data_IF_493576183249
#
_entry.id   IF_493576183249
#
_cell.length_a   1.000
_cell.length_b   1.000
_cell.length_c   1.000
_cell.angle_alpha   90.00
_cell.angle_beta   90.00
_cell.angle_gamma   90.00
#
_symmetry.space_group_name_H-M   'P 1'
#
loop_
_entity.id
_entity.type
_entity.pdbx_description
1 polymer ?
#
# COMPACT_ATOMS: atom_id res chain seq x y z
N UNK A 1 -8.86 -24.00 10.71
CA UNK A 1 -7.29 -23.42 10.49
C UNK A 1 -7.49 -22.60 9.41
N UNK A 2 -7.92 -21.26 9.75
CA UNK A 2 -7.93 -20.31 8.46
C UNK A 2 -6.53 -19.83 8.59
N UNK A 3 -6.31 -19.39 6.91
CA UNK A 3 -4.56 -19.47 6.84
C UNK A 3 -4.15 -18.09 6.84
N UNK A 4 -4.01 -17.93 8.39
CA UNK A 4 -3.87 -16.42 9.31
C UNK A 4 -2.82 -15.60 8.18
N UNK A 5 -2.02 -15.41 7.49
CA UNK A 5 -1.08 -14.83 7.08
C UNK A 5 -1.94 -13.76 5.52
N UNK A 6 -2.75 -14.93 4.73
CA UNK A 6 -3.13 -14.56 3.87
C UNK A 6 -4.37 -13.08 3.68
N UNK A 7 -3.37 -11.98 3.22
CA UNK A 7 -5.04 -11.11 2.93
C UNK A 7 -5.61 -11.21 2.05
N UNK A 8 -7.16 -10.64 1.71
CA UNK A 8 -7.76 -11.04 1.22
C UNK A 8 -8.20 -10.37 -0.09
N UNK A 9 -8.15 -10.67 -1.21
CA UNK A 9 -7.37 -9.79 -2.52
C UNK A 9 -8.65 -9.02 -3.02
N UNK A 10 -9.69 -8.87 -2.60
CA UNK A 10 -10.89 -7.69 -2.52
C UNK A 10 -10.68 -6.42 -1.10
N UNK A 11 -9.90 -7.15 -0.16
CA UNK A 11 -9.09 -6.19 0.94
C UNK A 11 -7.87 -5.41 0.26
N UNK A 12 -7.21 -6.01 -0.87
CA UNK A 12 -6.13 -5.60 -1.43
C UNK A 12 -6.27 -4.32 -2.05
N UNK A 13 -7.66 -4.79 -3.12
CA UNK A 13 -8.23 -3.70 -3.85
C UNK A 13 -8.53 -2.26 -3.33
N UNK A 14 -9.33 -2.67 -2.13
CA UNK A 14 -10.04 -1.67 -1.46
C UNK A 14 -8.66 -0.32 -0.72
N UNK A 15 -8.12 -1.47 -0.25
CA UNK A 15 -6.76 -0.72 -0.10
C UNK A 15 -5.94 0.22 -0.81
N UNK A 16 -5.72 -0.54 -2.13
CA UNK A 16 -5.70 0.20 -3.32
C UNK A 16 -6.51 1.52 -3.70
N UNK A 17 -7.75 1.18 -3.54
CA UNK A 17 -8.53 2.47 -4.07
C UNK A 17 -8.42 3.52 -2.43
N UNK A 18 -8.21 3.08 -1.72
CA UNK A 18 -7.84 4.16 -0.67
C UNK A 18 -6.64 5.15 -1.12
N UNK A 19 -5.77 4.63 -1.56
CA UNK A 19 -4.94 5.51 -2.48
C UNK A 19 -5.30 6.38 -3.79
N UNK A 20 -6.50 6.50 -4.09
CA UNK A 20 -7.45 6.46 -4.90
C UNK A 20 -8.02 7.95 -4.81
N UNK A 21 -8.65 7.71 -3.24
CA UNK A 21 -9.48 8.70 -2.53
C UNK A 21 -8.71 9.82 -2.38
N UNK A 22 -7.14 9.53 -2.02
CA UNK A 22 -6.20 11.16 -1.40
C UNK A 22 -5.68 10.90 -2.88
N UNK A 23 -5.29 10.97 -3.92
CA UNK A 23 -5.18 11.16 -5.10
C UNK A 23 -5.37 12.51 -5.70
N UNK A 24 -5.52 13.11 -5.57
CA UNK A 24 -6.22 14.88 -6.14
C UNK A 24 -6.51 14.89 -7.49
N UNK A 25 -5.58 14.41 -8.54
CA UNK A 25 -5.79 14.19 -9.25
C UNK A 25 -6.79 13.11 -10.16
N UNK A 26 -7.02 12.10 -9.04
CA UNK A 26 -8.21 11.27 -9.41
C UNK A 26 -9.86 12.17 -9.85
N UNK A 27 -10.43 11.89 -10.64
CA UNK A 27 -11.57 12.88 -10.68
C UNK A 27 -12.67 12.14 -9.73
N UNK A 28 -13.33 13.47 -9.38
CA UNK A 28 -14.37 13.47 -8.09
C UNK A 28 -15.36 12.18 -8.40
N UNK A 29 -15.87 11.66 -9.63
CA UNK A 29 -16.67 10.49 -9.90
C UNK A 29 -16.01 9.39 -9.29
N UNK A 30 -14.76 8.84 -10.09
CA UNK A 30 -13.75 7.85 -9.64
C UNK A 30 -13.94 8.24 -7.70
N UNK A 31 -13.16 9.35 -7.70
CA UNK A 31 -13.06 9.10 -6.61
C UNK A 31 -14.43 8.80 -5.41
N UNK A 32 -15.19 9.40 -5.48
CA UNK A 32 -16.13 9.02 -4.57
C UNK A 32 -16.67 7.23 -5.39
N UNK A 33 -16.68 6.64 -6.53
CA UNK A 33 -16.47 5.02 -6.72
C UNK A 33 -15.88 4.22 -5.55
N UNK A 34 -14.44 4.90 -5.24
CA UNK A 34 -13.25 4.34 -5.05
C UNK A 34 -14.16 4.59 -3.27
N UNK A 35 -14.60 5.49 -2.88
CA UNK A 35 -14.96 5.86 -1.29
C UNK A 35 -16.10 4.40 -1.26
N UNK A 36 -16.68 4.39 -1.98
CA UNK A 36 -17.72 3.58 -1.91
C UNK A 36 -17.24 1.66 -1.90
N UNK A 37 -16.46 1.21 -2.47
CA UNK A 37 -15.62 0.85 -2.80
C UNK A 37 -14.81 -0.02 -1.23
N UNK A 38 -14.15 1.19 -0.64
CA UNK A 38 -13.24 1.14 0.37
C UNK A 38 -14.62 0.77 1.64
N UNK A 39 -15.59 1.78 1.49
CA UNK A 39 -16.67 1.11 2.62
C UNK A 39 -17.56 -0.31 2.23
N UNK A 40 -17.54 -0.24 1.27
CA UNK A 40 -18.23 -1.79 1.11
C UNK A 40 -17.38 -3.19 1.43
N UNK A 41 -15.83 -2.86 1.25
CA UNK A 41 -15.00 -4.03 1.60
C UNK A 41 -14.83 -3.61 3.26
N UNK A 42 -15.40 -2.81 4.00
CA UNK A 42 -15.04 -2.41 5.13
C UNK A 42 -16.13 -3.03 5.95
N UNK A 43 -17.30 -2.85 5.04
CA UNK A 43 -18.48 -3.91 6.14
C UNK A 43 -18.55 -5.04 5.55
N UNK A 44 -17.69 -5.49 4.76
CA UNK A 44 -18.14 -7.11 4.29
C UNK A 44 -16.99 -7.61 5.11
N UNK A 45 -15.55 -7.28 5.40
CA UNK A 45 -14.17 -7.61 5.81
C UNK A 45 -13.67 -6.91 7.15
N UNK A 46 -14.28 -6.38 7.28
CA UNK A 46 -13.96 -5.31 8.30
C UNK A 46 -12.91 -4.48 8.81
N UNK A 47 -12.34 -3.59 9.03
CA UNK A 47 -11.47 -2.07 8.59
C UNK A 47 -9.76 -3.31 9.24
N UNK A 48 -10.00 -3.76 9.98
CA UNK A 48 -8.77 -5.00 10.22
C UNK A 48 -7.80 -5.43 8.90
N UNK A 49 -8.85 -6.39 7.96
CA UNK A 49 -8.67 -6.94 7.10
C UNK A 49 -7.57 -5.81 6.11
N UNK A 50 -8.82 -4.83 5.50
CA UNK A 50 -8.06 -3.83 4.57
C UNK A 50 -7.05 -3.11 5.14
N UNK A 51 -6.99 -2.97 6.34
CA UNK A 51 -5.70 -2.53 7.12
C UNK A 51 -4.42 -3.48 6.79
N UNK A 52 -4.52 -4.45 6.70
CA UNK A 52 -3.41 -5.13 6.63
C UNK A 52 -3.42 -5.39 5.04
N UNK A 53 -4.37 -5.47 4.21
CA UNK A 53 -4.65 -5.21 3.18
C UNK A 53 -3.14 -3.64 2.61
N UNK A 54 -3.78 -2.53 3.16
CA UNK A 54 -2.84 -1.63 3.47
C UNK A 54 -1.45 -1.98 3.73
N UNK A 55 -0.96 -2.50 4.72
CA UNK A 55 0.39 -3.62 5.14
C UNK A 55 1.48 -4.24 3.89
N UNK A 56 0.14 -4.76 3.19
CA UNK A 56 0.79 -5.74 2.10
C UNK A 56 1.13 -4.53 0.70
N UNK A 57 0.25 -3.87 0.35
CA UNK A 57 0.41 -3.08 -0.53
C UNK A 57 1.85 -2.18 -0.39
N UNK A 58 2.19 -1.87 1.41
CA UNK A 58 2.97 -0.97 1.49
C UNK A 58 4.71 -1.81 1.38
N UNK A 59 4.25 -3.06 1.64
CA UNK A 59 5.71 -4.01 1.73
C UNK A 59 5.87 -4.72 -0.19
N UNK A 60 4.81 -4.68 -0.54
CA UNK A 60 4.82 -4.41 -2.00
C UNK A 60 5.74 -4.09 -3.15
N UNK A 61 4.88 -2.41 -2.97
CA UNK A 61 5.81 -0.87 -3.21
C UNK A 61 7.10 -1.08 -3.34
N UNK A 62 7.32 -1.27 -1.70
CA UNK A 62 8.70 -1.04 -1.32
C UNK A 62 9.50 -2.10 -1.93
N UNK A 63 9.13 -3.06 -1.72
CA UNK A 63 9.83 -4.56 -2.41
C UNK A 63 10.01 -4.44 -4.34
N UNK A 64 9.31 -3.56 -4.88
CA UNK A 64 9.22 -3.28 -6.07
C UNK A 64 10.43 -1.88 -5.83
N UNK A 65 10.34 -1.35 -5.85
CA UNK A 65 11.15 0.26 -5.53
C UNK A 65 12.62 -0.11 -4.96
N UNK A 66 12.83 -1.25 -4.60
CA UNK A 66 14.00 -1.60 -4.10
C UNK A 66 14.66 -2.17 -5.41
N UNK A 67 13.84 -3.32 -6.14
CA UNK A 67 14.31 -4.59 -6.95
C UNK A 67 14.57 -3.08 -8.15
N UNK A 68 13.85 -2.52 -8.68
CA UNK A 68 14.14 -1.51 -9.83
C UNK A 68 15.73 -0.79 -9.84
N UNK A 69 15.68 -0.34 -8.73
CA UNK A 69 17.00 0.21 -8.32
C UNK A 69 18.31 -0.30 -8.14
N UNK A 70 17.88 -1.64 -7.85
CA UNK A 70 19.38 -3.00 -8.03
C UNK A 70 19.61 -3.11 -9.52
N UNK A 71 19.21 -2.22 -10.67
CA UNK A 71 19.60 -2.30 -11.54
C UNK A 71 20.30 -1.04 -12.41
N UNK A 72 20.14 -0.03 -12.16
CA UNK A 72 20.86 1.24 -11.90
C UNK A 72 22.64 1.88 -11.55
N UNK A 73 22.81 2.38 -11.54
CA UNK A 73 24.12 3.06 -11.09
C UNK A 73 24.11 3.88 -10.14
N UNK A 74 22.76 4.42 -9.86
CA UNK A 74 22.68 5.30 -8.92
C UNK A 74 21.39 4.58 -7.89
N UNK A 75 22.32 3.48 -7.40
CA UNK A 75 21.12 2.95 -6.49
C UNK A 75 20.84 4.00 -5.31
N UNK A 76 19.79 3.48 -4.92
CA UNK A 76 19.44 4.25 -3.38
C UNK A 76 19.39 2.79 -2.73
N UNK A 77 20.03 3.17 -1.73
CA UNK A 77 19.97 2.43 -0.51
C UNK A 77 18.57 2.12 0.58
N UNK A 78 17.93 1.00 0.58
CA UNK A 78 16.50 1.04 1.15
C UNK A 78 16.41 1.89 2.54
N UNK A 79 17.86 1.16 3.15
CA UNK A 79 17.06 1.91 4.71
C UNK A 79 17.86 3.16 4.81
N UNK A 80 18.99 3.82 4.33
CA UNK A 80 19.57 5.11 4.44
C UNK A 80 18.75 6.21 3.40
N UNK A 81 18.22 5.54 1.90
CA UNK A 81 17.75 7.07 1.14
C UNK A 81 16.45 6.55 1.88
N UNK A 82 15.84 5.02 0.71
CA UNK A 82 14.63 4.76 0.93
C UNK A 82 13.52 5.28 1.86
N UNK A 83 13.45 4.78 3.00
CA UNK A 83 12.61 5.03 4.17
C UNK A 83 13.12 6.40 4.69
N UNK A 84 14.21 6.84 4.99
CA UNK A 84 14.54 8.29 5.29
C UNK A 84 13.71 9.26 4.50
N UNK A 85 13.19 9.02 3.03
CA UNK A 85 12.72 10.10 1.85
C UNK A 85 11.28 9.75 2.29
N UNK A 86 10.58 9.06 2.94
CA UNK A 86 9.32 8.79 2.92
C UNK A 86 8.73 8.94 3.84
N UNK A 87 9.73 8.71 5.51
CA UNK A 87 9.25 9.24 6.41
C UNK A 87 9.23 11.25 6.65
N UNK A 88 10.07 11.42 5.78
CA UNK A 88 10.41 12.98 6.31
C UNK A 88 9.32 13.62 5.27
N UNK A 89 8.75 13.03 4.37
CA UNK A 89 7.39 13.88 3.62
C UNK A 89 5.91 13.33 4.52
N UNK A 90 6.36 12.73 5.50
CA UNK A 90 4.89 12.42 6.46
C UNK A 90 4.22 13.29 7.17
N UNK A 91 5.25 14.57 7.73
CA UNK A 91 4.42 15.74 7.73
C UNK A 91 4.03 16.75 7.47
N UNK A 92 3.91 16.38 6.14
CA UNK A 92 3.20 16.94 4.79
C UNK A 92 1.71 16.51 5.53
N UNK A 93 1.09 15.93 5.95
CA UNK A 93 -0.46 15.43 5.92
C UNK A 93 -0.51 15.73 7.56
N UNK A 94 -1.57 16.72 7.47
CA UNK A 94 -1.79 17.44 9.01
C UNK A 94 -2.59 16.11 10.01
N UNK A 95 -3.19 15.25 9.53
CA UNK A 95 -3.77 14.28 9.80
C UNK A 95 -2.92 13.33 10.24
N UNK A 96 -1.59 13.23 9.69
CA UNK A 96 -0.62 11.74 9.81
C UNK A 96 -0.08 12.06 11.60
N UNK A 97 -0.35 10.95 12.56
CA UNK A 97 -0.01 11.44 13.83
C UNK A 97 1.61 10.68 14.19
N UNK A 98 2.54 11.72 14.75
CA UNK A 98 3.46 10.90 14.58
C UNK A 98 3.95 10.16 15.53
N UNK A 99 2.70 9.97 16.68
CA UNK A 99 3.24 8.63 17.62
C UNK A 99 3.16 7.18 16.55
N UNK A 100 2.47 7.36 15.16
CA UNK A 100 2.74 6.29 14.73
C UNK A 100 3.67 6.09 13.63
N UNK A 101 4.77 6.93 13.78
CA UNK A 101 5.48 6.89 12.83
C UNK A 101 6.63 5.53 13.15
N UNK A 102 6.98 5.18 14.16
CA UNK A 102 7.73 3.92 14.57
C UNK A 102 6.82 2.72 13.66
N UNK A 103 5.74 2.82 14.25
CA UNK A 103 5.34 1.19 13.33
C UNK A 103 5.36 1.38 12.34
N UNK A 104 5.79 2.52 10.95
CA UNK A 104 4.72 2.62 9.59
C UNK A 104 6.49 2.60 9.13
N UNK A 105 7.31 2.75 9.84
CA UNK A 105 9.03 3.06 9.92
C UNK A 105 9.52 1.64 9.84
N UNK A 106 9.32 0.87 10.68
CA UNK A 106 9.14 -0.70 11.25
C UNK A 106 8.81 -1.88 10.01
N UNK A 107 6.93 -1.20 9.54
CA UNK A 107 7.01 -1.91 8.10
C UNK A 107 7.79 -1.82 6.98
N UNK A 108 7.80 -0.33 6.87
CA UNK A 108 8.80 -0.31 5.89
C UNK A 108 10.39 -0.80 5.73
N UNK A 109 10.65 -1.18 6.95
CA UNK A 109 12.30 -1.82 7.47
C UNK A 109 12.01 -3.34 7.03
N UNK A 110 11.27 -3.94 7.22
CA UNK A 110 10.55 -5.46 7.20
C UNK A 110 10.55 -5.27 5.99
N UNK A 111 9.43 -4.54 4.93
CA UNK A 111 9.88 -4.98 3.58
C UNK A 111 10.93 -4.41 3.24
N UNK A 112 11.77 -4.06 3.48
CA UNK A 112 13.28 -3.69 2.75
C UNK A 112 14.22 -4.77 2.84
N UNK A 113 14.36 -5.75 4.01
CA UNK A 113 14.62 -6.57 4.56
C UNK A 113 13.84 -8.11 3.70
N UNK A 114 13.28 -7.89 3.09
CA UNK A 114 12.58 -9.22 2.40
C UNK A 114 11.94 -9.70 3.25
N UNK A 115 10.86 -9.28 4.27
CA UNK A 115 9.83 -9.95 5.54
C UNK A 115 8.73 -9.35 4.82
N UNK A 116 7.88 -10.57 5.72
CA UNK A 116 6.56 -10.57 5.38
C UNK A 116 5.96 -9.35 5.96
N UNK A 117 5.52 -8.81 5.52
CA UNK A 117 5.36 -7.32 5.98
C UNK A 117 4.04 -7.47 7.28
N UNK A 118 3.20 -7.85 6.62
CA UNK A 118 2.27 -8.08 7.47
C UNK A 118 2.21 -9.20 8.36
N UNK A 119 3.05 -10.80 8.44
CA UNK A 119 3.06 -11.12 9.47
C UNK A 119 4.10 -10.26 10.90
N UNK A 120 4.87 -9.67 9.85
CA UNK A 120 5.96 -8.96 10.99
C UNK A 120 4.78 -7.46 11.78
N UNK A 121 3.89 -6.99 10.85
CA UNK A 121 2.66 -6.44 12.04
C UNK A 121 2.21 -6.74 12.55
N UNK A 122 1.32 -8.01 12.28
CA UNK A 122 0.63 -8.85 13.21
C UNK A 122 0.74 -8.84 14.55
N UNK A 123 2.49 -8.92 14.62
CA UNK A 123 2.66 -9.29 16.07
C UNK A 123 2.79 -8.10 17.33
N UNK A 124 2.40 -7.10 16.71
CA UNK A 124 1.89 -5.96 17.30
C UNK A 124 -0.17 -6.05 17.70
N UNK A 125 -0.56 -6.87 17.72
CA UNK A 125 -2.11 -6.92 17.56
C UNK A 125 -2.59 -5.98 16.37
N UNK A 126 -4.41 -5.48 16.92
CA UNK A 126 -5.27 -4.95 16.09
C UNK A 126 -4.43 -3.36 15.36
N UNK A 127 -4.68 -3.54 13.81
CA UNK A 127 -4.20 -2.20 13.90
C UNK A 127 -4.50 -0.91 13.91
N UNK A 128 -4.30 -0.09 14.64
CA UNK A 128 -5.38 1.58 15.07
C UNK A 128 -5.82 2.33 14.41
N UNK A 129 -6.76 3.36 14.73
CA UNK A 129 -7.28 3.93 13.14
C UNK A 129 -6.42 4.89 12.75
N UNK A 130 -5.53 5.59 13.56
CA UNK A 130 -4.62 6.36 13.41
C UNK A 130 -3.07 5.67 12.65
N UNK A 131 -3.11 4.39 13.07
CA UNK A 131 -2.15 3.74 12.31
C UNK A 131 -2.32 3.19 10.73
N UNK A 132 -3.57 2.77 10.93
CA UNK A 132 -3.80 2.70 9.32
C UNK A 132 -4.21 4.05 8.51
N UNK A 133 -4.46 5.08 8.87
CA UNK A 133 -4.26 6.06 8.17
C UNK A 133 -2.91 6.49 7.98
N UNK A 134 -2.00 6.20 8.57
CA UNK A 134 -0.78 6.80 8.46
C UNK A 134 -0.39 5.63 7.18
N UNK A 135 -0.57 4.39 7.34
CA UNK A 135 -0.32 3.49 6.46
C UNK A 135 -0.47 3.80 4.70
N UNK A 136 -1.67 4.69 4.72
CA UNK A 136 -2.78 4.98 3.74
C UNK A 136 -1.83 6.15 2.80
N UNK A 137 -1.15 6.97 3.91
CA UNK A 137 -0.25 7.80 3.84
C UNK A 137 0.74 7.51 2.92
N UNK A 138 1.60 6.71 3.41
CA UNK A 138 2.57 5.79 3.18
C UNK A 138 2.46 5.36 1.91
N UNK A 139 1.41 4.19 1.96
CA UNK A 139 1.25 3.85 0.84
C UNK A 139 1.53 4.86 -0.33
N UNK A 140 0.23 6.08 -0.30
CA UNK A 140 0.48 7.13 -1.53
C UNK A 140 1.54 7.61 -1.75
N UNK A 141 2.72 7.87 -0.83
CA UNK A 141 3.84 8.12 -1.08
C UNK A 141 4.44 7.46 -1.78
N UNK A 142 4.56 6.12 -1.85
CA UNK A 142 5.31 5.13 -2.32
C UNK A 142 5.05 5.32 -4.06
N UNK A 143 4.06 5.27 -4.12
CA UNK A 143 3.05 4.89 -5.29
C UNK A 143 3.18 6.46 -6.10
N UNK A 144 3.44 7.98 -5.16
CA UNK A 144 3.90 8.99 -5.57
C UNK A 144 5.52 9.41 -6.31
N UNK A 145 6.36 8.26 -4.99
CA UNK A 145 7.59 8.49 -5.58
C UNK A 145 7.91 7.44 -6.80
N UNK A 146 7.08 6.49 -7.03
CA UNK A 146 7.23 5.25 -8.11
C UNK A 146 6.91 5.87 -9.80
N UNK A 147 5.58 6.63 -9.72
CA UNK A 147 5.54 7.89 -11.04
C UNK A 147 6.37 9.04 -11.30
N UNK A 148 6.87 9.33 -9.81
CA UNK A 148 8.07 10.65 -10.36
C UNK A 148 9.38 10.05 -10.79
N UNK A 149 9.71 8.47 -10.22
CA UNK A 149 10.54 7.77 -11.13
C UNK A 149 10.50 7.48 -12.40
N UNK A 150 9.17 7.41 -12.99
CA UNK A 150 8.80 7.02 -14.73
C UNK A 150 8.98 8.53 -15.21
N UNK A 151 8.71 9.67 -14.93
CA UNK A 151 8.60 10.93 -15.05
C UNK A 151 6.94 11.09 -15.56
N UNK A 152 6.42 9.86 -15.36
CA UNK A 152 4.76 9.59 -15.93
C UNK A 152 3.66 8.87 -14.65
N UNK A 153 3.10 10.71 -14.16
CA UNK A 153 1.97 10.11 -13.32
C UNK A 153 0.82 8.88 -13.87
N UNK A 154 0.19 8.48 -12.75
CA UNK A 154 -0.64 7.33 -12.75
C UNK A 154 -0.01 5.94 -13.20
N UNK A 155 1.10 6.22 -13.56
CA UNK A 155 1.77 4.80 -13.94
C UNK A 155 1.36 4.05 -13.31
N UNK A 156 2.11 3.89 -11.83
CA UNK A 156 1.41 2.55 -10.72
C UNK A 156 -0.18 2.42 -10.81
N UNK A 157 -0.71 3.52 -10.84
CA UNK A 157 -2.08 3.27 -10.63
C UNK A 157 -2.86 1.97 -11.84
N UNK A 158 -2.31 2.37 -13.06
CA UNK A 158 -2.49 1.63 -14.44
C UNK A 158 -2.09 0.22 -14.24
N UNK A 159 -0.74 0.07 -13.89
CA UNK A 159 -0.22 -1.24 -13.65
C UNK A 159 -1.04 -2.32 -12.82
N UNK A 160 -1.55 -1.50 -11.31
CA UNK A 160 -2.09 -1.85 -10.13
C UNK A 160 -3.34 -2.26 -10.63
N UNK A 161 -4.16 -1.66 -11.71
CA UNK A 161 -5.12 -2.08 -12.26
C UNK A 161 -5.43 -3.07 -13.42
N UNK A 162 -4.37 -2.92 -14.09
CA UNK A 162 -3.86 -4.28 -15.17
C UNK A 162 -3.71 -5.50 -14.45
N UNK A 163 -3.07 -5.63 -13.06
CA UNK A 163 -2.58 -6.24 -12.36
C UNK A 163 -4.11 -7.19 -11.49
N UNK A 164 -4.87 -5.94 -11.28
CA UNK A 164 -6.11 -6.78 -10.34
C UNK A 164 -7.48 -7.54 -11.49
N UNK A 165 -7.16 -6.73 -12.53
CA UNK A 165 -8.03 -7.04 -13.84
C UNK A 165 -7.45 -8.59 -13.82
N UNK A 166 -5.70 -8.76 -14.67
CA UNK A 166 -5.64 -10.53 -15.07
C UNK A 166 -6.06 -11.06 -13.73
N UNK A 167 -5.68 -10.56 -12.58
CA UNK A 167 -6.15 -11.97 -11.49
C UNK A 167 -7.35 -12.38 -11.38
N UNK A 168 -8.60 -11.63 -11.67
CA UNK A 168 -9.58 -11.44 -11.86
C UNK A 168 -10.40 -12.45 -13.21
N UNK A 169 -9.30 -12.21 -14.40
CA UNK A 169 -9.42 -13.26 -14.96
C UNK A 169 -9.26 -14.47 -14.86
N UNK A 170 -7.89 -15.02 -14.45
CA UNK A 170 -7.73 -15.88 -14.21
C UNK A 170 -8.58 -16.94 -12.90
N UNK A 171 -8.90 -16.31 -12.38
CA UNK A 171 -10.05 -16.60 -10.95
C UNK A 171 -11.36 -17.51 -11.80
N UNK A 172 -11.62 -16.74 -13.24
CA UNK A 172 -12.66 -17.32 -13.56
C UNK A 172 -12.71 -18.34 -14.54
N UNK A 173 -11.11 -18.81 -15.12
CA UNK A 173 -10.84 -19.70 -15.88
C UNK A 173 -10.77 -21.49 -15.69
N UNK A 174 -11.00 -21.29 -14.04
CA UNK A 174 -10.53 -22.76 -13.55
C UNK A 174 -12.26 -23.39 -13.41
N UNK A 175 -12.92 -23.42 -13.95
CA UNK A 175 -14.17 -24.16 -13.87
C UNK A 175 -14.53 -24.01 -15.57
N UNK A 176 -14.11 -25.42 -16.40
CA UNK A 176 -14.88 -26.09 -17.62
C UNK A 176 -14.52 -27.42 -16.93
#
# INVERSE_FOLDING_TARGET
MTNDGVVVDEAIRAAWDSYRVLEKRTPTEERQQAQERVQAAMDAYGRDEVSRGTVFLVGVLTGYLIAEQAAGEDRLDPLSDLIPAVIRRLPAFEMADPAQVPMVTGVLMAAAMGMDTVAWRDQFGQIPKEEALVHSFVLWLLADLFDSMTDQPGTIDRLMRETFDSMAAEGSGSGS
#
